data_IF_775591411853
#
_entry.id   IF_775591411853
#
_cell.length_a   1.000
_cell.length_b   1.000
_cell.length_c   1.000
_cell.angle_alpha   90.00
_cell.angle_beta   90.00
_cell.angle_gamma   90.00
#
_symmetry.space_group_name_H-M   'P 1'
#
loop_
_entity.id
_entity.type
_entity.pdbx_description
1 polymer ?
#
# COMPACT_ATOMS: atom_id res chain seq x y z
N UNK A 1 23.39 2.83 -5.69
CA UNK A 1 24.93 3.12 -6.80
C UNK A 1 26.25 2.58 -5.52
N UNK A 2 26.45 3.75 -4.92
CA UNK A 2 27.74 2.98 -4.00
C UNK A 2 27.99 1.91 -3.30
N UNK A 3 26.86 1.31 -3.13
CA UNK A 3 26.82 0.20 -2.22
C UNK A 3 27.30 -1.13 -3.15
N UNK A 4 27.90 -0.45 -4.51
CA UNK A 4 28.41 -1.75 -5.29
C UNK A 4 29.80 -0.90 -5.99
N UNK A 5 30.67 -0.17 -5.00
CA UNK A 5 32.07 0.35 -5.45
C UNK A 5 32.33 0.86 -4.84
N UNK A 6 33.42 -0.12 -3.65
CA UNK A 6 34.10 0.30 -2.13
C UNK A 6 35.48 1.77 -2.36
N UNK A 7 35.52 1.44 -3.81
CA UNK A 7 36.86 2.46 -4.03
C UNK A 7 37.53 3.81 -3.27
N UNK A 8 36.43 4.27 -2.88
CA UNK A 8 36.52 5.69 -2.20
C UNK A 8 35.85 6.45 -0.65
N UNK A 9 34.65 5.05 -0.44
CA UNK A 9 34.20 5.15 1.02
C UNK A 9 34.98 5.01 2.12
N UNK A 10 34.88 6.05 3.45
CA UNK A 10 35.41 5.60 4.75
C UNK A 10 34.12 4.33 4.86
N UNK A 11 32.81 4.49 4.53
CA UNK A 11 31.85 3.29 5.07
C UNK A 11 31.00 3.08 3.99
N UNK A 12 30.72 1.56 4.05
CA UNK A 12 29.25 1.49 3.08
C UNK A 12 28.44 1.13 3.99
N UNK A 13 27.00 1.78 3.66
CA UNK A 13 25.97 1.61 4.32
C UNK A 13 24.89 1.63 3.74
N UNK A 14 23.38 1.37 3.68
CA UNK A 14 22.01 1.88 2.76
C UNK A 14 21.52 2.74 2.99
N UNK A 15 21.01 3.73 2.45
CA UNK A 15 21.26 5.02 2.33
C UNK A 15 19.33 5.24 2.99
N UNK A 16 19.11 4.00 3.36
CA UNK A 16 17.92 4.18 3.94
C UNK A 16 17.71 3.32 5.54
N UNK A 17 18.85 3.18 6.13
CA UNK A 17 19.24 2.67 7.32
C UNK A 17 20.94 2.84 7.53
N UNK A 18 21.15 3.82 7.74
CA UNK A 18 22.49 4.59 8.34
C UNK A 18 23.03 3.95 9.59
N UNK A 19 24.28 3.35 9.62
CA UNK A 19 24.86 3.18 10.64
C UNK A 19 25.12 4.43 12.15
N UNK A 20 24.53 5.63 11.56
CA UNK A 20 24.70 6.43 12.35
C UNK A 20 23.83 7.20 13.61
N UNK A 21 24.12 7.59 14.90
CA UNK A 21 22.77 8.11 15.75
C UNK A 21 21.98 9.56 15.29
N UNK A 22 20.98 9.03 16.34
CA UNK A 22 20.26 10.55 16.12
C UNK A 22 20.75 11.91 15.85
N UNK A 23 20.79 12.68 15.12
CA UNK A 23 21.02 14.35 15.29
C UNK A 23 22.58 14.04 15.84
N UNK A 24 23.45 13.60 14.79
CA UNK A 24 24.49 13.46 14.77
C UNK A 24 25.63 14.18 13.52
N UNK A 25 24.63 14.42 12.10
CA UNK A 25 24.88 14.69 10.81
C UNK A 25 25.30 16.07 10.89
N UNK A 26 25.78 17.02 10.57
CA UNK A 26 25.44 18.82 10.10
C UNK A 26 25.00 18.53 8.34
N UNK A 27 25.48 17.97 7.67
CA UNK A 27 25.19 18.03 6.32
C UNK A 27 25.08 16.49 5.86
N UNK A 28 24.34 16.49 4.62
CA UNK A 28 23.63 15.43 3.75
C UNK A 28 23.92 16.07 2.71
N UNK A 29 25.12 15.13 1.37
CA UNK A 29 25.19 15.34 0.43
C UNK A 29 23.99 14.01 -0.69
N UNK A 30 23.26 13.85 -1.51
CA UNK A 30 22.12 12.79 -2.03
C UNK A 30 22.60 13.40 -3.32
N UNK A 31 23.65 13.11 -4.15
CA UNK A 31 24.32 13.28 -5.13
C UNK A 31 23.69 12.30 -6.51
N UNK A 32 22.61 11.94 -7.29
CA UNK A 32 21.92 11.28 -8.40
C UNK A 32 21.58 10.02 -7.33
N UNK A 33 21.18 9.90 -6.65
CA UNK A 33 20.61 9.07 -5.75
C UNK A 33 19.54 8.40 -5.65
N UNK A 34 18.67 9.91 -5.49
CA UNK A 34 16.62 9.32 -4.63
C UNK A 34 16.22 8.48 -6.10
N UNK A 35 16.23 8.25 -7.50
CA UNK A 35 15.52 8.33 -8.21
C UNK A 35 16.00 7.11 -8.90
N UNK A 36 17.34 6.02 -7.70
CA UNK A 36 17.69 4.93 -8.19
C UNK A 36 16.87 4.10 -6.58
N UNK A 37 15.93 4.52 -5.88
CA UNK A 37 15.32 3.91 -5.13
C UNK A 37 14.18 3.95 -5.00
N UNK A 38 13.46 4.41 -5.57
CA UNK A 38 11.85 3.82 -6.08
C UNK A 38 11.34 5.23 -5.26
N UNK A 39 9.83 5.06 -5.06
CA UNK A 39 9.32 5.54 -4.02
C UNK A 39 8.97 5.56 -3.10
N UNK A 40 8.83 4.48 -2.46
CA UNK A 40 9.13 3.95 -1.10
C UNK A 40 10.63 4.19 -0.40
N UNK A 41 11.69 3.76 -1.49
CA UNK A 41 12.79 3.71 -0.96
C UNK A 41 13.38 5.06 -1.10
N UNK A 42 13.04 6.13 -1.44
CA UNK A 42 13.16 7.40 -1.29
C UNK A 42 12.89 8.41 -0.05
N UNK A 43 11.31 7.88 0.34
CA UNK A 43 10.77 8.01 1.38
C UNK A 43 11.35 7.91 2.37
N UNK A 44 11.97 6.58 3.01
CA UNK A 44 12.51 5.74 3.89
C UNK A 44 14.27 6.24 3.86
N UNK A 45 14.66 6.71 2.55
CA UNK A 45 16.39 7.30 2.73
C UNK A 45 16.30 8.48 3.33
N UNK A 46 14.66 9.60 3.08
CA UNK A 46 15.48 11.06 2.76
C UNK A 46 14.72 10.94 4.85
N UNK A 47 13.65 10.02 5.28
CA UNK A 47 13.12 10.21 6.21
C UNK A 47 14.49 9.69 7.42
N UNK A 48 15.45 8.80 6.91
CA UNK A 48 16.48 8.46 7.51
C UNK A 48 17.58 9.51 7.51
N UNK A 49 18.13 10.58 6.54
CA UNK A 49 18.72 11.63 6.39
C UNK A 49 18.19 12.86 7.00
N UNK A 50 16.70 12.58 7.87
CA UNK A 50 16.03 13.41 8.64
C UNK A 50 16.52 13.03 9.96
N UNK A 51 16.45 11.52 10.29
CA UNK A 51 16.82 11.14 11.64
C UNK A 51 18.42 11.79 11.93
N UNK A 52 19.05 11.09 10.98
CA UNK A 52 20.67 11.56 11.63
C UNK A 52 21.12 12.91 11.56
N UNK A 53 20.12 13.95 10.44
CA UNK A 53 20.67 15.68 11.01
C UNK A 53 20.79 15.83 12.05
N UNK A 54 21.66 16.93 12.36
CA UNK A 54 21.50 17.77 13.59
C UNK A 54 20.18 18.82 13.40
N UNK A 55 19.49 19.22 14.40
CA UNK A 55 18.56 20.42 14.39
C UNK A 55 19.09 21.33 13.51
N UNK A 56 19.05 22.13 12.44
CA UNK A 56 19.69 22.98 11.59
C UNK A 56 20.82 22.79 10.48
N UNK A 57 20.60 21.58 10.58
CA UNK A 57 21.57 20.72 9.69
C UNK A 57 21.21 20.08 7.96
N UNK A 58 21.68 20.75 7.03
CA UNK A 58 21.27 20.54 5.98
C UNK A 58 21.06 19.17 4.58
N UNK A 59 20.33 19.02 4.06
CA UNK A 59 20.46 18.44 3.14
C UNK A 59 20.34 18.39 2.20
N UNK A 60 21.44 18.37 1.05
CA UNK A 60 21.59 18.88 -0.46
C UNK A 60 20.90 17.76 -1.37
N UNK A 61 20.47 17.26 -2.11
CA UNK A 61 19.91 16.62 -3.49
C UNK A 61 20.07 16.99 -4.75
N UNK A 62 20.85 16.05 -5.36
CA UNK A 62 20.76 16.50 -6.78
C UNK A 62 20.29 15.03 -7.86
N UNK A 63 19.26 15.41 -8.37
CA UNK A 63 18.70 14.12 -9.15
C UNK A 63 18.88 14.93 -10.84
N UNK A 64 18.17 14.03 -11.84
CA UNK A 64 17.67 14.49 -13.37
C UNK A 64 16.35 15.55 -13.14
N UNK A 65 16.48 16.61 -13.26
CA UNK A 65 15.88 17.62 -13.89
C UNK A 65 14.06 16.96 -15.01
N UNK A 66 13.22 16.00 -14.27
CA UNK A 66 12.40 15.33 -15.08
C UNK A 66 11.65 16.48 -16.18
N UNK A 67 11.62 17.60 -15.74
CA UNK A 67 10.58 18.78 -16.74
C UNK A 67 11.51 19.00 -17.90
N UNK A 68 12.62 19.46 -17.23
CA UNK A 68 13.61 19.73 -18.55
C UNK A 68 13.67 18.82 -19.64
N UNK A 69 14.51 17.44 -19.10
CA UNK A 69 14.39 16.29 -19.20
C UNK A 69 13.24 16.22 -20.39
N UNK A 70 12.16 15.58 -19.92
CA UNK A 70 11.05 15.73 -20.77
C UNK A 70 10.68 16.38 -22.10
N UNK A 71 10.93 17.47 -21.54
CA UNK A 71 10.88 19.26 -22.79
C UNK A 71 11.51 19.05 -24.03
N UNK A 72 13.11 18.52 -23.52
CA UNK A 72 13.96 18.59 -24.61
C UNK A 72 14.23 16.92 -25.43
N UNK A 73 13.49 16.02 -25.06
CA UNK A 73 13.55 14.46 -25.84
C UNK A 73 12.08 15.00 -26.51
N UNK A 74 11.80 15.77 -26.20
CA UNK A 74 10.04 16.32 -27.35
C UNK A 74 10.31 16.83 -28.02
N UNK A 75 11.38 17.65 -27.85
CA UNK A 75 11.59 19.18 -28.77
C UNK A 75 12.85 18.42 -29.81
N UNK A 76 13.60 17.90 -28.79
CA UNK A 76 14.85 17.46 -29.79
C UNK A 76 14.75 16.32 -31.25
N UNK A 77 15.93 16.56 -31.54
CA UNK A 77 16.03 14.99 -33.02
C UNK A 77 15.92 13.98 -32.07
N UNK A 78 16.00 12.99 -33.06
CA UNK A 78 16.74 11.45 -32.98
C UNK A 78 17.51 11.05 -31.83
N UNK A 79 18.76 12.08 -32.05
CA UNK A 79 20.17 11.82 -31.20
C UNK A 79 19.93 12.77 -30.20
N UNK A 80 19.36 13.68 -29.78
CA UNK A 80 19.08 14.26 -28.49
C UNK A 80 18.05 13.10 -27.65
N UNK A 81 17.05 12.39 -28.63
CA UNK A 81 16.29 11.50 -27.70
C UNK A 81 17.21 10.12 -27.13
N UNK A 82 17.81 9.61 -28.40
CA UNK A 82 19.17 8.60 -28.03
C UNK A 82 19.87 8.79 -26.89
N UNK A 83 20.05 10.30 -26.79
CA UNK A 83 21.52 10.84 -25.76
C UNK A 83 20.11 11.09 -24.21
N UNK A 84 19.36 11.65 -24.45
CA UNK A 84 18.58 11.97 -22.87
C UNK A 84 17.88 10.36 -22.61
N UNK A 85 17.83 8.97 -23.05
CA UNK A 85 17.09 8.05 -22.61
C UNK A 85 17.90 7.41 -21.18
N UNK A 86 19.39 7.36 -21.45
CA UNK A 86 20.03 7.13 -20.25
C UNK A 86 20.03 8.08 -19.30
N UNK A 87 19.77 8.96 -19.26
CA UNK A 87 18.95 9.97 -18.12
C UNK A 87 17.98 10.05 -17.54
N UNK A 88 17.13 9.50 -18.98
CA UNK A 88 15.32 9.01 -17.99
C UNK A 88 15.65 7.74 -17.45
N UNK A 89 16.14 6.74 -18.18
CA UNK A 89 15.80 5.43 -17.78
C UNK A 89 17.15 5.15 -16.68
N UNK A 90 18.17 5.25 -16.71
CA UNK A 90 19.51 5.31 -15.93
C UNK A 90 20.33 4.14 -16.70
N UNK A 91 21.40 3.04 -16.37
CA UNK A 91 22.30 2.71 -17.24
C UNK A 91 21.54 1.47 -16.50
N UNK A 92 21.42 0.37 -17.72
CA UNK A 92 21.17 -1.76 -17.70
C UNK A 92 21.47 -2.21 -16.52
N UNK A 93 22.21 -1.43 -15.58
CA UNK A 93 23.31 -1.91 -14.61
C UNK A 93 22.86 -2.42 -13.38
N UNK A 94 23.01 -3.10 -12.58
CA UNK A 94 22.57 -3.48 -10.88
C UNK A 94 23.42 -2.00 -10.24
N UNK A 95 22.12 -1.82 -9.77
CA UNK A 95 22.45 -0.13 -9.08
C UNK A 95 22.27 1.28 -9.87
N UNK A 96 22.75 1.26 -11.53
CA UNK A 96 22.58 2.41 -11.81
C UNK A 96 20.93 2.85 -12.64
N UNK A 97 20.20 1.44 -12.40
CA UNK A 97 18.71 1.59 -13.12
C UNK A 97 17.95 2.91 -12.42
N UNK A 98 17.44 3.96 -12.82
CA UNK A 98 16.68 4.48 -12.49
C UNK A 98 15.42 3.57 -12.28
N UNK A 99 14.56 3.78 -10.75
CA UNK A 99 13.77 3.34 -10.46
C UNK A 99 12.27 4.39 -10.38
N UNK A 100 12.75 5.68 -10.47
CA UNK A 100 11.36 6.62 -10.54
C UNK A 100 12.51 7.88 -11.03
N UNK A 101 11.68 8.86 -11.70
CA UNK A 101 12.49 10.08 -11.97
C UNK A 101 11.05 11.26 -10.91
N UNK A 102 12.19 11.81 -10.44
CA UNK A 102 11.14 12.77 -9.54
C UNK A 102 11.04 14.14 -10.46
N UNK A 103 9.12 14.14 -10.35
CA UNK A 103 8.93 15.54 -10.70
C UNK A 103 9.34 16.21 -9.43
N UNK A 104 9.70 17.58 -9.52
CA UNK A 104 10.25 18.68 -8.77
C UNK A 104 9.03 18.94 -7.32
N UNK A 105 7.68 19.02 -7.65
CA UNK A 105 6.54 19.61 -6.84
C UNK A 105 6.85 18.44 -6.19
N UNK A 106 6.34 16.74 -6.42
CA UNK A 106 6.35 15.67 -5.64
C UNK A 106 7.85 15.31 -4.57
N UNK A 107 8.52 15.80 -5.19
CA UNK A 107 9.97 15.95 -4.36
C UNK A 107 9.49 16.50 -3.34
N UNK A 108 9.35 17.86 -3.17
CA UNK A 108 8.97 19.03 -2.35
C UNK A 108 7.88 18.61 -1.45
N UNK A 109 6.87 17.97 -1.80
CA UNK A 109 5.81 17.54 -0.76
C UNK A 109 6.02 16.50 0.09
N UNK A 110 7.17 15.66 -1.03
CA UNK A 110 7.78 14.07 0.39
C UNK A 110 8.69 15.21 0.94
N UNK A 111 9.77 16.15 1.07
CA UNK A 111 10.23 16.22 2.05
C UNK A 111 9.18 17.03 2.94
N UNK A 112 8.76 18.08 2.82
CA UNK A 112 7.95 18.60 3.59
C UNK A 112 7.23 17.95 4.47
N UNK A 113 6.21 16.67 3.72
CA UNK A 113 5.61 15.52 4.83
C UNK A 113 6.80 14.56 5.72
N UNK A 114 8.19 14.73 4.92
CA UNK A 114 9.14 13.97 6.27
C UNK A 114 9.45 14.98 7.09
N UNK A 115 9.38 16.47 7.25
CA UNK A 115 9.55 17.82 8.09
C UNK A 115 10.66 18.39 8.14
N UNK A 116 11.44 18.27 6.67
CA UNK A 116 11.96 19.26 6.05
C UNK A 116 11.62 20.78 5.76
N UNK A 117 12.09 22.12 5.77
CA UNK A 117 11.75 23.49 5.94
C UNK A 117 13.19 24.07 5.35
N UNK A 118 12.51 25.33 4.95
CA UNK A 118 13.59 26.30 4.00
C UNK A 118 14.10 25.13 2.83
N UNK A 119 13.38 25.03 1.98
CA UNK A 119 13.42 24.23 0.40
C UNK A 119 13.42 25.28 -0.38
N UNK A 120 14.31 25.11 -0.93
CA UNK A 120 15.36 25.95 -2.03
C UNK A 120 15.62 25.02 -3.14
N UNK A 121 15.52 25.28 -4.44
CA UNK A 121 15.60 24.99 -5.55
C UNK A 121 16.67 25.69 -6.69
N UNK A 122 17.20 24.60 -7.51
CA UNK A 122 18.03 25.43 -8.69
C UNK A 122 18.33 24.75 -9.54
N UNK A 123 18.34 24.55 -10.82
CA UNK A 123 18.32 23.81 -12.14
C UNK A 123 19.49 24.63 -12.67
N UNK A 124 20.45 23.76 -13.02
CA UNK A 124 21.68 23.54 -13.88
C UNK A 124 21.92 22.14 -14.62
N UNK A 125 23.06 22.51 -15.42
CA UNK A 125 23.57 21.89 -16.12
C UNK A 125 24.60 21.34 -16.54
N UNK A 126 25.37 19.98 -16.61
CA UNK A 126 26.60 20.58 -17.05
C UNK A 126 26.68 20.21 -18.85
N UNK A 127 26.00 19.49 -19.09
CA UNK A 127 25.88 19.78 -20.52
C UNK A 127 23.87 19.73 -21.38
N UNK A 128 23.89 19.07 -22.65
CA UNK A 128 22.41 19.19 -22.94
C UNK A 128 22.05 18.36 -22.91
N UNK A 129 22.07 17.26 -22.19
CA UNK A 129 21.18 15.53 -22.06
C UNK A 129 21.83 15.51 -20.46
N UNK A 130 22.21 16.39 -19.37
CA UNK A 130 22.19 16.31 -18.32
C UNK A 130 21.67 17.27 -17.38
N UNK A 131 20.14 17.57 -17.83
CA UNK A 131 19.83 18.61 -17.15
C UNK A 131 19.53 18.21 -15.42
N UNK A 132 19.84 18.90 -14.04
CA UNK A 132 20.21 18.48 -13.01
C UNK A 132 18.76 20.01 -11.96
N UNK A 133 18.08 19.04 -11.43
CA UNK A 133 17.10 19.45 -10.11
C UNK A 133 18.47 19.39 -9.06
N UNK A 134 18.70 20.55 -8.62
CA UNK A 134 19.29 20.65 -7.21
C UNK A 134 18.37 21.25 -6.13
N UNK A 135 17.87 20.38 -4.99
CA UNK A 135 17.14 20.46 -3.84
C UNK A 135 18.01 20.95 -2.93
N UNK A 136 17.85 22.07 -1.89
CA UNK A 136 18.76 22.55 -0.38
C UNK A 136 17.79 22.82 0.31
N UNK A 137 17.83 21.77 1.78
CA UNK A 137 16.36 21.97 2.96
C UNK A 137 17.45 22.00 3.83
N UNK A 138 16.44 22.02 5.16
CA UNK A 138 17.00 22.03 6.43
C UNK A 138 16.21 21.53 7.48
N UNK A 139 16.72 20.78 8.61
CA UNK A 139 15.71 20.12 9.40
C UNK A 139 15.86 21.34 10.47
N UNK A 140 14.32 21.25 10.53
CA UNK A 140 13.80 22.53 11.39
C UNK A 140 14.22 22.52 12.92
N UNK A 141 14.20 23.31 13.91
CA UNK A 141 14.52 23.38 15.38
C UNK A 141 13.24 22.74 15.91
N UNK A 142 12.07 23.03 15.58
CA UNK A 142 10.88 21.79 15.82
C UNK A 142 10.86 20.61 14.92
N UNK A 143 11.78 19.83 15.37
CA UNK A 143 11.51 18.68 14.32
C UNK A 143 11.21 17.38 15.41
N UNK A 144 10.89 17.36 16.48
CA UNK A 144 10.32 16.15 17.55
C UNK A 144 9.28 15.63 16.96
N UNK A 145 8.41 15.76 16.37
CA UNK A 145 7.28 14.45 15.96
C UNK A 145 7.77 13.99 14.91
N UNK A 146 8.62 14.92 13.98
CA UNK A 146 9.25 14.24 12.31
C UNK A 146 10.24 13.05 13.31
N UNK A 147 10.97 13.75 13.74
CA UNK A 147 11.65 12.99 14.74
C UNK A 147 11.20 11.31 14.90
N UNK A 148 10.50 11.08 16.04
CA UNK A 148 9.41 10.03 15.98
C UNK A 148 9.00 9.29 14.92
N UNK A 149 8.76 9.88 13.68
CA UNK A 149 8.36 8.97 12.42
C UNK A 149 9.75 8.96 11.88
N UNK A 150 10.58 8.94 12.30
CA UNK A 150 11.70 9.09 11.68
C UNK A 150 12.23 7.70 12.08
N UNK A 151 12.66 7.58 13.74
CA UNK A 151 12.40 6.45 13.91
C UNK A 151 11.78 5.47 13.92
N UNK A 152 10.21 5.25 13.91
CA UNK A 152 9.56 4.60 13.56
C UNK A 152 9.96 3.87 12.33
N UNK A 153 9.94 4.42 11.44
CA UNK A 153 10.23 3.99 10.03
C UNK A 153 11.43 3.09 10.01
N UNK A 154 12.10 3.92 10.29
CA UNK A 154 13.59 2.65 10.44
C UNK A 154 13.38 1.91 11.33
N UNK A 155 12.61 1.66 12.76
CA UNK A 155 12.40 0.22 13.19
C UNK A 155 11.36 -0.97 11.99
N UNK A 156 10.23 -0.38 11.65
CA UNK A 156 9.87 -0.49 10.77
C UNK A 156 10.55 -1.73 9.94
N UNK A 157 11.53 -0.98 8.95
CA UNK A 157 12.27 -1.48 7.61
C UNK A 157 13.34 -2.53 8.75
N UNK A 158 13.90 -2.50 9.95
CA UNK A 158 14.57 -3.24 10.49
C UNK A 158 14.03 -4.58 11.11
N UNK A 159 12.53 -4.79 11.49
CA UNK A 159 11.53 -5.69 11.81
C UNK A 159 11.30 -6.53 10.51
N UNK A 160 11.57 -5.84 9.31
CA UNK A 160 11.42 -6.67 7.97
C UNK A 160 9.72 -6.12 7.91
N UNK A 161 9.20 -5.45 7.87
CA UNK A 161 7.70 -5.26 8.19
C UNK A 161 7.19 -4.39 7.13
N UNK A 162 8.21 -3.53 6.51
CA UNK A 162 8.21 -2.26 5.16
C UNK A 162 8.85 -3.27 4.05
N UNK A 163 8.53 -3.74 2.89
CA UNK A 163 9.33 -3.92 1.95
C UNK A 163 9.18 -3.30 1.03
N UNK A 164 10.31 -2.44 0.69
CA UNK A 164 10.53 -1.57 -0.16
C UNK A 164 10.99 -1.79 -1.86
N UNK A 165 10.73 -3.32 -2.02
CA UNK A 165 10.33 -3.61 -3.47
C UNK A 165 8.57 -3.79 -3.54
N UNK A 166 8.05 -4.29 -2.47
CA UNK A 166 6.74 -4.42 -2.74
C UNK A 166 6.07 -2.81 -2.59
N UNK A 167 6.07 -1.72 -3.06
CA UNK A 167 5.67 -0.46 -3.48
C UNK A 167 4.09 -0.59 -3.08
N UNK A 168 3.24 -1.33 -3.56
CA UNK A 168 1.51 -1.50 -3.30
C UNK A 168 1.44 -1.58 -1.84
N UNK A 169 2.19 -2.41 -1.48
CA UNK A 169 1.80 -2.84 0.16
C UNK A 169 2.36 -1.77 1.35
N UNK A 170 3.58 -1.09 0.68
CA UNK A 170 4.32 -0.41 1.73
C UNK A 170 3.61 0.85 1.51
N UNK A 171 3.45 1.61 0.42
CA UNK A 171 2.97 2.82 0.07
C UNK A 171 1.28 2.68 0.71
N UNK A 172 0.57 1.66 0.70
CA UNK A 172 -0.39 1.39 1.57
C UNK A 172 -0.42 1.89 3.45
N UNK A 173 0.85 1.27 3.90
CA UNK A 173 1.04 0.93 5.01
C UNK A 173 1.64 2.58 5.68
N UNK A 174 1.99 2.96 4.86
CA UNK A 174 2.41 4.47 4.64
C UNK A 174 0.94 5.13 4.92
N UNK A 175 0.19 5.06 4.40
CA UNK A 175 -1.09 5.86 5.19
C UNK A 175 -1.13 5.90 6.88
N UNK A 176 -1.32 4.47 6.93
CA UNK A 176 -1.25 4.38 9.03
C UNK A 176 -0.09 4.66 9.05
N UNK A 177 0.81 4.97 9.05
CA UNK A 177 2.49 6.13 9.55
C UNK A 177 2.06 7.23 9.58
N UNK A 178 0.92 7.77 8.16
CA UNK A 178 0.21 9.28 8.49
C UNK A 178 -0.60 9.03 9.10
N UNK A 179 -1.77 8.40 9.43
CA UNK A 179 -2.26 8.58 11.17
C UNK A 179 -1.46 8.78 12.15
N UNK A 180 -0.50 7.89 12.46
CA UNK A 180 -0.46 7.57 13.34
C UNK A 180 1.06 9.07 13.76
N UNK A 181 1.23 9.79 12.78
CA UNK A 181 2.15 10.98 12.91
C UNK A 181 1.09 12.02 13.36
N UNK A 182 -0.13 12.03 12.78
CA UNK A 182 -1.62 13.39 12.85
C UNK A 182 -2.09 12.32 14.59
N UNK A 183 -2.19 11.17 15.18
CA UNK A 183 -2.36 10.71 16.09
C UNK A 183 -1.33 11.16 17.53
N UNK A 184 -0.37 11.45 16.97
CA UNK A 184 1.09 11.67 18.34
C UNK A 184 0.59 13.42 18.63
N UNK A 185 0.19 14.07 17.59
CA UNK A 185 0.07 15.53 17.54
C UNK A 185 -1.57 15.73 18.56
N UNK A 186 -2.55 14.86 18.16
CA UNK A 186 -3.73 14.65 18.90
C UNK A 186 -3.84 14.34 20.30
N UNK A 187 -2.98 13.20 20.59
CA UNK A 187 -2.53 12.78 21.96
C UNK A 187 -1.79 14.17 22.61
N UNK A 188 -0.99 14.75 22.35
CA UNK A 188 -0.06 15.70 22.77
C UNK A 188 -0.86 17.05 23.39
N UNK A 189 -2.15 16.89 22.60
CA UNK A 189 -3.45 18.02 22.79
C UNK A 189 -4.49 17.47 23.57
N UNK A 190 -4.38 15.99 24.08
CA UNK A 190 -5.37 15.58 24.82
C UNK A 190 -6.93 15.08 24.03
N UNK A 191 -6.58 15.35 22.29
CA UNK A 191 -8.04 15.39 21.75
C UNK A 191 -8.45 13.80 21.24
N UNK A 192 -7.40 12.83 21.98
CA UNK A 192 -8.24 11.25 21.61
C UNK A 192 -6.81 10.19 22.49
N UNK A 193 -7.72 9.44 23.03
CA UNK A 193 -6.96 8.38 23.76
C UNK A 193 -5.86 7.53 22.79
N UNK A 194 -4.62 7.09 24.29
CA UNK A 194 -3.90 6.34 22.95
C UNK A 194 -4.72 4.77 23.20
N UNK A 195 -5.67 4.39 23.51
CA UNK A 195 -6.47 3.40 23.64
C UNK A 195 -6.96 3.35 22.11
N UNK A 196 -7.64 4.58 21.55
CA UNK A 196 -8.67 4.72 20.37
C UNK A 196 -7.58 4.69 19.57
N UNK A 197 -6.33 5.43 19.48
CA UNK A 197 -5.18 4.81 18.36
C UNK A 197 -4.76 3.51 18.36
N UNK A 198 -4.66 3.15 19.49
CA UNK A 198 -4.17 1.62 19.43
C UNK A 198 -5.55 0.64 18.31
N UNK A 199 -6.53 0.69 19.05
CA UNK A 199 -7.51 -0.33 18.60
C UNK A 199 -7.48 0.40 17.18
N UNK A 200 -7.85 1.81 16.44
CA UNK A 200 -7.88 1.83 14.89
C UNK A 200 -6.51 1.47 14.21
N UNK A 201 -5.27 1.29 14.82
CA UNK A 201 -4.07 1.03 13.98
C UNK A 201 -4.33 -0.78 13.92
N UNK A 202 -4.76 -0.96 14.96
CA UNK A 202 -4.14 -2.47 15.29
C UNK A 202 -5.49 -3.30 14.45
N UNK A 203 -6.64 -2.78 13.67
CA UNK A 203 -7.34 -3.34 12.94
C UNK A 203 -7.02 -3.25 11.76
N UNK A 204 -6.22 -2.69 10.84
CA UNK A 204 -5.24 -2.57 9.77
C UNK A 204 -4.00 -3.45 9.93
N UNK A 205 -2.88 -3.39 11.03
CA UNK A 205 -1.43 -4.13 11.32
C UNK A 205 -1.68 -3.99 12.52
N UNK A 206 -1.42 -4.68 13.55
CA UNK A 206 -1.25 -5.02 15.04
C UNK A 206 0.14 -4.69 14.77
N UNK A 207 0.81 -5.40 13.97
CA UNK A 207 2.59 -5.35 13.96
C UNK A 207 3.25 -3.82 14.13
N UNK A 208 2.77 -3.46 12.74
CA UNK A 208 2.81 -2.06 12.76
C UNK A 208 2.43 -0.93 14.26
N UNK A 209 1.01 -1.44 14.62
CA UNK A 209 0.58 -0.20 15.76
C UNK A 209 1.13 -0.82 17.26
N UNK A 210 2.23 -2.05 17.32
CA UNK A 210 2.84 -2.39 18.04
C UNK A 210 4.33 -1.54 18.35
N UNK A 211 4.91 -1.48 17.41
CA UNK A 211 6.48 -0.63 17.18
C UNK A 211 5.84 0.78 17.12
N UNK A 212 4.64 1.52 16.76
CA UNK A 212 3.95 2.49 17.27
C UNK A 212 4.07 2.77 18.59
N UNK A 213 3.78 2.16 19.45
CA UNK A 213 3.72 1.99 21.28
C UNK A 213 4.63 1.60 21.42
N UNK A 214 5.75 1.28 21.38
CA UNK A 214 7.31 1.37 21.58
C UNK A 214 7.44 2.60 21.23
N UNK A 215 7.56 3.30 20.28
CA UNK A 215 7.82 4.53 19.99
C UNK A 215 7.18 6.04 20.69
N UNK A 216 6.08 5.61 21.36
CA UNK A 216 5.25 6.68 21.82
C UNK A 216 6.32 7.04 23.40
N UNK A 217 6.57 5.35 24.08
CA UNK A 217 6.72 5.23 25.36
C UNK A 217 8.71 5.85 24.98
N UNK A 218 9.63 4.90 24.11
CA UNK A 218 10.54 5.64 24.14
C UNK A 218 10.93 7.38 24.12
N UNK A 219 9.99 7.93 23.34
CA UNK A 219 9.57 9.29 23.40
C UNK A 219 8.87 10.05 24.52
N UNK A 220 8.41 9.52 25.87
CA UNK A 220 7.51 9.81 26.71
C UNK A 220 6.51 10.32 26.11
N UNK A 221 5.82 10.06 25.12
CA UNK A 221 4.73 10.87 24.54
C UNK A 221 3.72 10.35 25.57
N UNK A 222 3.62 9.04 26.52
CA UNK A 222 2.38 9.05 27.17
C UNK A 222 3.27 8.12 28.47
N UNK A 223 2.46 8.13 29.54
CA UNK A 223 2.93 7.49 30.60
C UNK A 223 1.58 6.65 31.12
N UNK A 224 1.02 6.04 30.64
CA UNK A 224 0.37 5.06 30.59
C UNK A 224 0.76 3.41 30.88
N UNK A 225 0.43 3.34 32.47
CA UNK A 225 0.45 1.90 33.03
C UNK A 225 0.44 0.90 32.35
N UNK A 226 -0.94 1.14 31.77
CA UNK A 226 -1.25 -0.28 30.41
C UNK A 226 -0.41 -0.40 29.16
N UNK A 227 0.27 0.31 28.59
CA UNK A 227 0.94 0.23 27.69
C UNK A 227 1.66 -1.60 27.29
N UNK A 228 1.97 -1.66 28.39
CA UNK A 228 2.65 -3.00 28.15
C UNK A 228 1.72 -4.39 28.17
N UNK A 229 0.49 -3.97 28.34
CA UNK A 229 -0.61 -4.84 28.54
C UNK A 229 -1.06 -4.65 27.12
N UNK A 230 -1.28 -3.31 26.40
CA UNK A 230 -1.85 -3.15 25.08
C UNK A 230 -0.49 -3.97 23.97
N UNK A 231 0.70 -3.50 24.18
CA UNK A 231 2.08 -4.32 23.14
C UNK A 231 1.70 -5.91 23.46
N UNK A 232 1.64 -6.69 24.53
CA UNK A 232 0.88 -8.05 24.74
C UNK A 232 0.44 -8.34 23.55
N UNK A 233 -1.18 -7.75 23.55
CA UNK A 233 -2.69 -7.89 23.10
C UNK A 233 -1.84 -8.09 21.37
N UNK A 234 -1.53 -7.09 21.06
CA UNK A 234 -0.78 -6.76 19.84
C UNK A 234 0.27 -7.99 19.40
N UNK A 235 1.55 -8.22 19.94
CA UNK A 235 1.64 -9.28 19.68
C UNK A 235 0.96 -10.51 19.95
N UNK A 236 -0.04 -10.87 20.26
CA UNK A 236 -1.01 -12.08 20.23
C UNK A 236 -1.69 -12.03 19.22
N UNK A 237 -2.04 -10.66 18.41
CA UNK A 237 -2.70 -10.38 17.35
C UNK A 237 -1.99 -10.71 16.34
N UNK A 238 -0.50 -10.05 16.17
CA UNK A 238 0.39 -10.21 15.03
C UNK A 238 0.43 -11.53 15.14
N UNK A 239 0.48 -12.67 15.97
CA UNK A 239 0.85 -14.04 15.78
C UNK A 239 -0.53 -14.82 15.26
N UNK A 240 -1.55 -14.28 15.69
CA UNK A 240 -2.79 -14.54 14.96
C UNK A 240 -3.09 -14.58 13.59
N UNK A 241 -2.07 -13.82 13.11
CA UNK A 241 -2.52 -13.21 12.01
C UNK A 241 -4.12 -12.15 11.29
N UNK A 242 -4.03 -10.95 12.54
CA UNK A 242 -5.07 -10.34 12.75
C UNK A 242 -5.73 -9.85 11.59
N UNK A 243 -5.11 -9.42 10.36
CA UNK A 243 -5.38 -8.96 9.25
C UNK A 243 -5.99 -10.03 8.43
N UNK A 244 -5.57 -10.99 8.40
CA UNK A 244 -6.31 -12.32 7.64
C UNK A 244 -7.58 -12.46 8.15
N UNK A 245 -7.67 -13.09 9.60
CA UNK A 245 -8.76 -13.07 10.30
C UNK A 245 -10.11 -12.53 10.07
N UNK A 246 -9.88 -11.01 9.18
CA UNK A 246 -10.95 -9.84 9.53
C UNK A 246 -11.38 -10.55 8.09
N UNK A 247 -10.55 -10.69 7.31
CA UNK A 247 -10.61 -10.99 5.40
C UNK A 247 -11.82 -12.56 5.62
N UNK A 248 -11.09 -13.16 6.24
CA UNK A 248 -11.90 -14.70 6.87
C UNK A 248 -13.30 -14.14 6.92
N UNK A 249 -13.83 -13.06 7.83
CA UNK A 249 -14.74 -13.01 8.44
C UNK A 249 -15.90 -12.82 7.54
N UNK A 250 -14.81 -11.46 6.65
CA UNK A 250 -15.06 -10.48 5.37
C UNK A 250 -16.36 -11.79 4.55
N UNK A 251 -15.17 -12.89 4.11
CA UNK A 251 -15.60 -13.76 2.82
C UNK A 251 -16.79 -14.53 3.80
N UNK A 252 -16.84 -14.50 4.38
CA UNK A 252 -18.19 -16.01 5.12
C UNK A 252 -19.18 -14.63 5.54
N UNK A 253 -19.06 -13.47 5.28
CA UNK A 253 -20.29 -12.40 5.70
C UNK A 253 -21.08 -12.61 4.20
N UNK A 254 -22.21 -12.63 4.29
CA UNK A 254 -23.34 -13.06 3.57
C UNK A 254 -23.79 -11.77 3.35
N UNK A 255 -24.46 -11.36 1.99
CA UNK A 255 -25.05 -10.07 1.42
C UNK A 255 -23.72 -9.27 0.68
N UNK A 256 -23.89 -8.29 0.95
CA UNK A 256 -23.65 -6.92 0.52
C UNK A 256 -22.96 -6.66 -0.88
N UNK A 257 -23.71 -7.28 -1.79
CA UNK A 257 -23.34 -7.76 -3.11
C UNK A 257 -23.24 -6.31 -3.73
N UNK A 258 -22.23 -5.31 -4.42
CA UNK A 258 -22.18 -3.74 -4.76
C UNK A 258 -21.66 -2.75 -3.18
N UNK A 259 -21.66 -3.46 -2.55
CA UNK A 259 -21.96 -2.45 -1.42
C UNK A 259 -20.61 -2.99 -0.29
N UNK A 260 -19.08 -2.99 -1.33
CA UNK A 260 -17.86 -3.55 -0.82
C UNK A 260 -17.41 -2.48 0.38
N UNK A 261 -17.63 -1.26 0.20
CA UNK A 261 -17.21 -0.25 1.06
C UNK A 261 -18.00 -0.22 2.74
N UNK A 262 -18.99 -0.62 2.81
CA UNK A 262 -20.20 -0.91 4.03
C UNK A 262 -19.85 -2.01 4.75
N UNK A 263 -19.46 -3.51 3.56
CA UNK A 263 -19.00 -4.69 4.50
C UNK A 263 -17.78 -4.46 5.11
N UNK A 264 -17.02 -3.86 4.36
CA UNK A 264 -15.69 -3.21 5.14
C UNK A 264 -15.41 -2.86 6.18
N UNK A 265 -16.38 -1.33 6.17
CA UNK A 265 -16.85 -0.65 7.00
C UNK A 265 -17.07 -1.57 8.58
N UNK A 266 -18.29 -2.39 8.16
CA UNK A 266 -18.92 -2.92 9.09
C UNK A 266 -17.81 -4.19 10.07
N UNK A 267 -16.97 -4.94 9.18
CA UNK A 267 -15.59 -5.92 9.52
C UNK A 267 -14.49 -5.38 10.27
N UNK A 268 -14.60 -3.93 9.97
CA UNK A 268 -13.62 -2.64 10.77
C UNK A 268 -14.17 -3.03 12.09
N UNK A 269 -15.12 -2.76 12.36
CA UNK A 269 -16.13 -2.33 13.68
C UNK A 269 -16.21 -3.49 14.28
N UNK A 270 -16.12 -4.54 13.65
CA UNK A 270 -16.15 -6.00 14.52
C UNK A 270 -14.55 -6.15 15.06
N UNK A 271 -13.74 -5.71 13.91
CA UNK A 271 -11.90 -6.01 14.49
C UNK A 271 -11.80 -4.96 15.92
N UNK A 272 -12.90 -3.80 16.00
CA UNK A 272 -12.41 -2.76 17.28
C UNK A 272 -13.05 -3.38 18.14
N UNK A 273 -14.15 -3.88 18.33
CA UNK A 273 -15.52 -4.14 19.32
C UNK A 273 -14.32 -5.58 19.81
N UNK A 274 -13.49 -6.07 19.09
CA UNK A 274 -12.69 -7.59 19.25
C UNK A 274 -11.23 -6.99 20.35
N UNK A 275 -10.80 -5.69 19.52
CA UNK A 275 -9.49 -5.56 20.26
C UNK A 275 -10.07 -4.90 21.44
N UNK A 276 -10.71 -4.35 21.50
CA UNK A 276 -11.51 -3.01 23.03
C UNK A 276 -11.71 -4.44 24.02
N UNK A 277 -12.40 -5.64 23.34
CA UNK A 277 -12.72 -6.27 24.40
C UNK A 277 -11.54 -7.16 24.64
N UNK A 278 -10.33 -7.57 23.98
CA UNK A 278 -9.30 -8.07 24.44
C UNK A 278 -8.59 -6.81 25.58
N UNK A 279 -8.45 -5.11 25.46
CA UNK A 279 -8.64 -4.72 26.66
C UNK A 279 -9.02 -4.77 27.73
N UNK A 280 -10.72 -5.30 28.07
CA UNK A 280 -11.10 -5.78 29.02
C UNK A 280 -10.69 -7.22 29.62
N UNK A 281 -10.99 -7.67 31.23
CA UNK A 281 -10.35 -8.92 32.02
C UNK A 281 -10.80 -10.18 31.35
N UNK A 282 -11.58 -10.31 29.97
CA UNK A 282 -11.98 -11.07 29.60
C UNK A 282 -11.50 -11.86 28.21
N UNK A 283 -10.25 -12.08 28.75
CA UNK A 283 -9.61 -12.72 27.48
C UNK A 283 -9.20 -13.68 26.75
N UNK A 284 -9.01 -14.96 27.58
CA UNK A 284 -9.34 -16.41 27.34
C UNK A 284 -10.66 -16.63 26.47
N UNK A 285 -11.12 -16.34 26.08
CA UNK A 285 -12.48 -17.14 24.89
C UNK A 285 -12.20 -16.21 24.04
N UNK A 286 -12.06 -14.90 23.66
CA UNK A 286 -11.73 -14.25 22.67
C UNK A 286 -10.82 -14.95 21.80
N UNK A 287 -9.30 -15.07 22.33
CA UNK A 287 -8.28 -15.59 21.94
C UNK A 287 -8.51 -17.04 21.60
N UNK A 288 -8.77 -17.73 22.57
CA UNK A 288 -9.28 -18.79 22.14
C UNK A 288 -9.86 -19.69 20.38
N UNK A 289 -11.11 -18.25 20.30
CA UNK A 289 -11.93 -18.56 18.82
C UNK A 289 -11.15 -17.95 18.13
N UNK A 290 -10.69 -17.07 17.97
CA UNK A 290 -9.63 -16.69 16.73
C UNK A 290 -8.69 -17.68 16.35
N UNK A 291 -8.13 -17.91 17.31
CA UNK A 291 -6.70 -19.36 17.30
C UNK A 291 -7.75 -20.34 16.66
N UNK A 292 -8.82 -20.77 16.55
CA UNK A 292 -9.57 -22.00 15.78
C UNK A 292 -9.31 -21.10 14.65
N UNK A 293 -9.96 -20.28 14.51
CA UNK A 293 -10.30 -19.39 12.88
C UNK A 293 -9.15 -19.65 12.31
N UNK A 294 -8.25 -18.75 12.86
CA UNK A 294 -6.01 -18.87 12.78
C UNK A 294 -5.68 -19.90 11.83
N UNK A 295 -6.03 -21.28 12.30
CA UNK A 295 -5.63 -22.63 11.86
C UNK A 295 -6.43 -23.06 10.96
N UNK A 296 -7.73 -22.30 10.42
CA UNK A 296 -8.16 -22.54 8.97
C UNK A 296 -7.67 -22.01 7.82
N UNK A 297 -7.47 -21.20 8.23
CA UNK A 297 -7.01 -20.15 6.99
C UNK A 297 -5.68 -20.44 6.15
N UNK A 298 -6.25 -20.94 4.85
CA UNK A 298 -5.48 -21.42 3.83
C UNK A 298 -4.52 -20.50 3.67
N UNK A 299 -2.62 -20.50 3.82
CA UNK A 299 -1.99 -19.64 3.14
C UNK A 299 -1.99 -18.72 2.45
N UNK A 300 -2.08 -19.27 0.91
CA UNK A 300 -2.70 -18.35 -0.33
C UNK A 300 -4.14 -17.79 0.16
N UNK A 301 -4.77 -17.12 0.91
CA UNK A 301 -5.31 -16.28 1.57
C UNK A 301 -4.84 -14.97 2.58
N UNK A 302 -3.58 -14.96 3.18
CA UNK A 302 -3.68 -14.40 3.80
C UNK A 302 -3.06 -12.85 3.27
N UNK A 303 -3.62 -11.95 4.65
CA UNK A 303 -2.72 -10.95 3.48
C UNK A 303 -1.82 -10.11 5.10
N UNK A 304 -0.84 -9.39 4.79
CA UNK A 304 -0.24 -8.13 5.80
C UNK A 304 -0.98 -7.19 6.53
N UNK A 305 -1.99 -7.11 5.57
CA UNK A 305 -2.11 -5.41 5.76
C UNK A 305 -3.96 -5.45 5.61
N UNK A 306 -4.48 -4.79 6.33
CA UNK A 306 -5.83 -4.90 6.51
C UNK A 306 -6.76 -3.63 5.93
N UNK A 307 -6.93 -3.72 4.36
CA UNK A 307 -6.90 -2.27 3.89
C UNK A 307 -8.08 -2.50 2.28
N UNK A 308 -8.95 -1.68 1.93
CA UNK A 308 -9.82 -1.85 0.87
C UNK A 308 -8.51 -1.95 -0.36
N UNK A 309 -7.35 -1.27 -0.73
CA UNK A 309 -6.88 -1.21 -1.79
C UNK A 309 -6.17 -2.71 -2.28
N UNK A 310 -5.91 -3.29 -0.62
CA UNK A 310 -4.81 -4.55 -0.66
C UNK A 310 -5.90 -6.13 -0.81
N UNK A 311 -7.23 -5.88 -0.13
CA UNK A 311 -8.68 -6.40 -0.40
C UNK A 311 -8.83 -6.57 -1.64
N UNK A 312 -9.11 -5.04 -2.37
CA UNK A 312 -9.57 -5.33 -4.08
C UNK A 312 -8.59 -6.24 -4.78
N UNK A 313 -6.85 -6.03 -5.10
CA UNK A 313 -5.80 -6.61 -5.64
C UNK A 313 -5.57 -7.83 -5.21
N UNK A 314 -6.09 -8.13 -3.83
CA UNK A 314 -6.07 -9.92 -4.25
C UNK A 314 -7.58 -10.19 -4.65
N UNK A 315 -8.62 -10.01 -4.45
CA UNK A 315 -9.68 -10.15 -5.69
C UNK A 315 -9.52 -10.25 -6.81
N UNK A 316 -8.47 -9.38 -7.05
CA UNK A 316 -8.53 -9.17 -9.14
C UNK A 316 -7.33 -10.42 -9.10
N UNK A 317 -6.81 -10.92 -8.47
CA UNK A 317 -5.76 -11.76 -8.79
C UNK A 317 -6.15 -12.81 -8.61
N UNK A 318 -7.32 -13.38 -7.59
CA UNK A 318 -8.05 -14.71 -7.92
C UNK A 318 -8.96 -14.72 -8.91
N UNK A 319 -9.72 -13.40 -8.96
CA UNK A 319 -10.40 -13.07 -10.50
C UNK A 319 -9.57 -13.68 -12.12
N UNK A 320 -8.44 -13.39 -12.14
CA UNK A 320 -7.29 -13.70 -13.02
C UNK A 320 -7.45 -14.95 -12.95
N UNK A 321 -6.85 -15.64 -11.56
CA UNK A 321 -6.80 -17.46 -12.32
C UNK A 321 -8.16 -18.19 -12.47
N UNK A 322 -9.29 -17.31 -11.82
CA UNK A 322 -10.30 -17.68 -12.69
C UNK A 322 -10.71 -17.48 -14.00
N UNK A 323 -10.56 -16.52 -14.98
CA UNK A 323 -10.43 -15.94 -16.05
C UNK A 323 -9.04 -16.93 -16.79
N UNK A 324 -8.02 -17.88 -16.25
CA UNK A 324 -7.22 -18.74 -16.80
C UNK A 324 -7.80 -19.91 -16.92
N UNK A 325 -8.64 -20.29 -16.00
CA UNK A 325 -9.05 -21.53 -15.67
C UNK A 325 -10.36 -21.81 -16.85
N UNK A 326 -10.88 -20.77 -16.54
CA UNK A 326 -12.47 -20.82 -18.00
C UNK A 326 -11.81 -20.88 -19.33
N UNK A 327 -10.73 -20.36 -19.33
CA UNK A 327 -10.11 -20.13 -20.61
C UNK A 327 -9.49 -21.60 -21.04
N UNK A 328 -8.65 -22.19 -20.30
CA UNK A 328 -8.39 -23.65 -19.92
C UNK A 328 -10.00 -24.67 -19.89
N UNK A 329 -11.05 -23.90 -20.01
CA UNK A 329 -12.18 -25.43 -19.66
C UNK A 329 -12.20 -25.97 -18.30
N UNK A 330 -11.59 -25.69 -17.42
CA UNK A 330 -11.71 -26.24 -16.03
C UNK A 330 -12.86 -25.14 -15.57
N UNK A 331 -13.61 -25.67 -15.63
CA UNK A 331 -15.19 -24.33 -15.29
C UNK A 331 -15.41 -24.97 -13.84
N UNK A 332 -15.11 -26.17 -13.08
CA UNK A 332 -15.17 -26.21 -11.89
C UNK A 332 -14.26 -25.24 -11.19
N UNK A 333 -12.85 -25.44 -11.55
CA UNK A 333 -11.70 -24.64 -10.82
C UNK A 333 -12.30 -23.18 -10.86
N UNK A 334 -12.85 -22.67 -12.19
CA UNK A 334 -13.28 -21.64 -12.67
C UNK A 334 -13.93 -20.66 -11.63
N UNK A 335 -15.32 -21.88 -11.96
CA UNK A 335 -16.54 -20.99 -10.81
C UNK A 335 -15.69 -21.39 -9.15
N UNK A 336 -14.95 -21.63 -8.98
CA UNK A 336 -14.33 -21.93 -7.20
C UNK A 336 -13.60 -20.07 -7.64
N UNK A 337 -12.93 -20.14 -7.99
CA UNK A 337 -11.92 -18.75 -7.83
C UNK A 337 -12.65 -17.64 -8.38
N UNK A 338 -14.24 -17.71 -9.06
CA UNK A 338 -14.80 -16.49 -9.01
C UNK A 338 -15.53 -16.04 -8.19
N UNK A 339 -16.17 -17.32 -6.96
CA UNK A 339 -16.90 -17.46 -6.20
C UNK A 339 -15.95 -17.04 -4.92
N UNK A 340 -14.70 -17.42 -5.32
CA UNK A 340 -13.61 -16.94 -4.11
C UNK A 340 -13.28 -15.31 -4.17
N UNK A 341 -13.45 -15.26 -5.68
CA UNK A 341 -12.61 -13.35 -5.57
C UNK A 341 -14.19 -12.05 -5.70
N UNK A 342 -15.12 -12.73 -5.59
CA UNK A 342 -16.70 -12.25 -5.52
C UNK A 342 -16.22 -11.97 -3.60
N UNK A 343 -16.33 -12.95 -3.14
CA UNK A 343 -16.03 -13.12 -1.49
C UNK A 343 -15.14 -12.12 -0.75
N UNK A 344 -14.23 -12.31 -1.77
CA UNK A 344 -13.41 -11.14 -1.38
C UNK A 344 -13.80 -9.31 -1.67
N UNK A 345 -14.33 -9.55 -2.64
CA UNK A 345 -14.87 -8.30 -3.13
C UNK A 345 -16.04 -7.95 -3.76
N UNK A 346 -17.07 -7.77 -3.06
CA UNK A 346 -18.35 -7.56 -3.15
C UNK A 346 -18.77 -6.68 -4.79
N UNK A 347 -18.13 -5.97 -4.77
CA UNK A 347 -18.21 -5.39 -6.31
C UNK A 347 -17.39 -5.97 -7.45
N UNK A 348 -16.54 -6.98 -7.27
CA UNK A 348 -16.02 -7.85 -8.54
C UNK A 348 -16.84 -8.37 -9.77
N UNK A 349 -17.67 -7.21 -10.76
CA UNK A 349 -18.69 -7.42 -11.29
C UNK A 349 -18.19 -8.09 -12.69
N UNK A 350 -17.13 -8.69 -13.05
CA UNK A 350 -16.69 -9.20 -13.64
C UNK A 350 -16.36 -10.57 -13.34
N UNK A 351 -16.26 -11.07 -12.10
CA UNK A 351 -16.23 -12.19 -11.46
C UNK A 351 -17.86 -12.61 -11.42
N UNK A 352 -18.86 -11.79 -10.96
CA UNK A 352 -20.30 -12.08 -10.74
C UNK A 352 -20.67 -12.63 -12.25
N UNK A 353 -20.16 -11.43 -13.39
CA UNK A 353 -20.74 -11.73 -14.87
C UNK A 353 -20.61 -13.49 -15.52
N UNK A 354 -19.17 -13.65 -14.83
CA UNK A 354 -18.54 -14.94 -15.60
C UNK A 354 -18.76 -15.97 -14.92
N UNK A 355 -19.47 -16.27 -13.29
CA UNK A 355 -20.32 -16.92 -12.73
C UNK A 355 -21.95 -17.14 -13.34
N UNK A 356 -22.16 -16.35 -13.81
CA UNK A 356 -23.18 -15.92 -14.25
C UNK A 356 -23.73 -17.37 -15.59
N UNK A 357 -22.09 -17.01 -16.66
CA UNK A 357 -22.04 -17.34 -17.73
C UNK A 357 -21.86 -18.87 -18.02
N UNK A 358 -20.81 -19.38 -16.63
CA UNK A 358 -20.44 -20.58 -16.37
C UNK A 358 -21.75 -21.21 -15.60
N UNK A 359 -22.47 -21.11 -14.87
CA UNK A 359 -23.65 -21.69 -14.54
C UNK A 359 -24.67 -21.92 -15.50
N UNK A 360 -24.88 -21.09 -16.59
CA UNK A 360 -25.60 -20.90 -17.64
C UNK A 360 -25.08 -22.42 -18.62
N UNK A 361 -23.70 -22.41 -18.64
CA UNK A 361 -22.89 -23.52 -19.12
C UNK A 361 -23.55 -24.93 -18.83
N UNK A 362 -23.52 -24.97 -17.56
CA UNK A 362 -23.97 -26.01 -16.74
C UNK A 362 -25.23 -26.46 -16.66
N UNK A 363 -26.48 -25.62 -17.46
CA UNK A 363 -27.50 -25.49 -17.61
C UNK A 363 -28.20 -25.31 -16.32
N UNK A 364 -27.39 -24.68 -15.06
CA UNK A 364 -28.01 -23.89 -13.63
C UNK A 364 -27.99 -22.84 -13.93
N UNK A 365 -29.57 -22.73 -14.73
CA UNK A 365 -30.22 -21.39 -15.21
C UNK A 365 -30.59 -20.49 -13.75
N UNK A 366 -30.90 -20.62 -12.95
CA UNK A 366 -31.51 -20.07 -11.56
C UNK A 366 -30.11 -19.45 -11.10
N UNK A 367 -29.33 -20.07 -10.67
CA UNK A 367 -28.20 -19.88 -10.56
C UNK A 367 -27.14 -18.75 -11.41
N UNK A 368 -27.27 -18.95 -12.78
CA UNK A 368 -27.02 -18.04 -13.61
C UNK A 368 -27.88 -16.80 -13.59
N UNK A 369 -29.50 -16.97 -13.68
CA UNK A 369 -30.13 -15.88 -13.05
C UNK A 369 -29.97 -14.44 -12.19
N UNK A 370 -28.96 -15.72 -10.89
CA UNK A 370 -29.26 -14.98 -9.77
C UNK A 370 -27.54 -13.72 -9.94
N UNK A 371 -26.59 -14.77 -10.40
CA UNK A 371 -25.56 -14.13 -10.72
C UNK A 371 -25.57 -12.71 -12.07
N UNK A 372 -26.12 -12.79 -12.81
CA UNK A 372 -26.70 -11.78 -13.75
C UNK A 372 -27.17 -10.18 -12.66
N UNK A 373 -28.50 -10.89 -12.09
CA UNK A 373 -28.89 -9.87 -11.01
C UNK A 373 -27.76 -9.11 -10.11
N UNK A 374 -26.82 -9.85 -10.03
CA UNK A 374 -25.97 -9.43 -9.11
C UNK A 374 -25.37 -8.34 -9.94
N UNK A 375 -24.88 -8.95 -11.01
CA UNK A 375 -23.79 -8.15 -12.05
C UNK A 375 -24.45 -6.62 -12.54
N UNK A 376 -25.99 -7.04 -12.56
CA UNK A 376 -27.05 -5.29 -13.19
C UNK A 376 -26.73 -4.83 -11.50
N UNK A 377 -26.82 -5.31 -10.30
CA UNK A 377 -26.92 -4.49 -9.42
C UNK A 377 -25.53 -3.27 -9.18
N UNK A 378 -24.45 -3.91 -9.38
CA UNK A 378 -23.16 -3.42 -9.60
C UNK A 378 -22.83 -2.58 -10.79
N UNK A 379 -23.76 -2.61 -11.77
CA UNK A 379 -23.81 -2.03 -13.01
C UNK A 379 -24.15 -0.47 -12.73
N UNK A 380 -25.48 -0.49 -11.91
CA UNK A 380 -26.26 0.69 -11.93
C UNK A 380 -25.41 1.86 -10.99
N UNK A 381 -24.42 1.57 -10.22
CA UNK A 381 -23.75 2.04 -9.11
C UNK A 381 -22.39 2.86 -10.04
N UNK A 382 -22.19 2.08 -11.55
CA UNK A 382 -21.12 2.78 -12.48
C UNK A 382 -21.78 3.82 -13.01
N UNK A 383 -20.43 5.10 -13.31
CA UNK A 383 -20.87 6.05 -14.56
C UNK A 383 -20.85 5.80 -15.88
N UNK A 384 -21.97 6.15 -16.20
CA UNK A 384 -21.96 5.53 -17.88
C UNK A 384 -22.33 3.87 -18.39
N UNK A 385 -23.24 3.67 -17.54
CA UNK A 385 -23.36 2.17 -17.36
C UNK A 385 -24.48 1.74 -18.43
N UNK A 386 -24.81 2.62 -19.67
CA UNK A 386 -25.81 1.93 -20.46
C UNK A 386 -25.73 0.78 -21.23
N UNK A 387 -24.34 0.89 -21.75
CA UNK A 387 -24.39 -0.02 -22.96
C UNK A 387 -23.79 -1.70 -22.04
N UNK A 388 -23.05 -1.48 -20.86
CA UNK A 388 -22.62 -2.88 -19.84
C UNK A 388 -24.15 -3.18 -19.61
N UNK A 389 -25.24 -2.15 -19.10
CA UNK A 389 -26.91 -2.63 -18.23
C UNK A 389 -27.54 -3.72 -19.52
N UNK A 390 -27.14 -3.24 -20.54
CA UNK A 390 -27.88 -3.64 -22.10
C UNK A 390 -27.38 -4.79 -22.33
N UNK A 391 -25.77 -5.06 -22.20
CA UNK A 391 -25.21 -5.81 -22.55
C UNK A 391 -25.39 -7.61 -21.85
N UNK A 392 -25.44 -7.36 -20.61
CA UNK A 392 -26.28 -7.80 -19.36
C UNK A 392 -27.41 -8.79 -19.58
N UNK A 393 -28.60 -7.50 -19.96
CA UNK A 393 -29.74 -7.65 -20.29
C UNK A 393 -30.05 -8.60 -21.65
N UNK A 394 -29.11 -8.35 -22.41
CA UNK A 394 -29.19 -9.61 -23.77
C UNK A 394 -28.61 -10.85 -23.62
N UNK A 395 -27.55 -10.60 -22.46
CA UNK A 395 -27.24 -11.98 -22.63
C UNK A 395 -28.09 -12.98 -21.24
N UNK A 396 -28.64 -12.31 -20.42
CA UNK A 396 -29.71 -12.92 -19.43
C UNK A 396 -31.23 -13.40 -20.51
N UNK A 397 -31.17 -12.65 -21.45
CA UNK A 397 -32.46 -12.97 -22.27
C UNK A 397 -32.09 -14.40 -22.98
N UNK A 398 -31.04 -14.46 -23.46
CA UNK A 398 -30.22 -16.06 -23.81
C UNK A 398 -30.01 -16.94 -23.61
N UNK A 399 -30.64 -16.83 -22.22
CA UNK A 399 -30.05 -17.94 -21.28
C UNK A 399 -30.88 -19.44 -21.19
N UNK A 400 -29.45 -20.02 -21.57
CA UNK A 400 -29.56 -21.87 -21.96
C UNK A 400 -29.62 -21.99 -23.68
N UNK A 401 -29.09 -20.90 -24.40
CA UNK A 401 -28.67 -21.06 -26.05
C UNK A 401 -27.37 -21.56 -26.00
N UNK A 402 -26.47 -21.64 -25.18
CA UNK A 402 -25.03 -22.63 -24.79
C UNK A 402 -23.89 -21.46 -25.97
N UNK A 403 -23.79 -20.47 -25.52
CA UNK A 403 -23.33 -19.16 -26.57
C UNK A 403 -22.06 -18.50 -25.43
N UNK A 404 -21.73 -18.87 -24.14
CA UNK A 404 -20.91 -18.23 -23.57
C UNK A 404 -19.65 -19.08 -23.70
N UNK A 405 -18.69 -19.38 -24.21
CA UNK A 405 -17.38 -20.46 -24.36
C UNK A 405 -16.50 -19.28 -23.93
N UNK A 406 -16.45 -17.89 -23.43
CA UNK A 406 -14.76 -17.32 -23.62
C UNK A 406 -15.53 -16.10 -22.34
N UNK A 407 -14.76 -16.30 -21.45
CA UNK A 407 -14.55 -15.28 -20.22
C UNK A 407 -14.77 -13.54 -20.54
N UNK A 408 -15.18 -13.10 -19.52
CA UNK A 408 -15.53 -11.38 -20.19
C UNK A 408 -14.18 -11.17 -19.02
N UNK A 409 -12.80 -10.48 -19.67
CA UNK A 409 -11.70 -9.99 -19.07
C UNK A 409 -11.52 -8.32 -18.82
N UNK A 410 -12.33 -7.45 -19.49
CA UNK A 410 -12.63 -6.24 -19.31
C UNK A 410 -13.89 -5.51 -20.16
N UNK A 411 -14.29 -4.84 -19.01
CA UNK A 411 -15.38 -4.06 -19.88
C UNK A 411 -15.19 -2.90 -21.00
N UNK A 412 -13.96 -2.60 -21.24
CA UNK A 412 -13.73 -1.81 -22.08
C UNK A 412 -14.18 -2.31 -23.83
N UNK A 413 -14.50 -3.50 -24.26
CA UNK A 413 -14.80 -3.98 -25.03
C UNK A 413 -15.96 -3.65 -25.67
N UNK A 414 -16.73 -3.74 -24.08
CA UNK A 414 -18.37 -3.28 -24.08
C UNK A 414 -18.92 -1.78 -24.23
N UNK A 415 -17.48 -1.11 -23.47
CA UNK A 415 -17.96 0.72 -23.50
C UNK A 415 -17.60 1.85 -25.04
N UNK A 416 -16.69 0.49 -25.88
CA UNK A 416 -16.41 1.21 -27.41
C UNK A 416 -17.66 0.51 -28.43
#
# INVERSE_FOLDING_TARGET
VDAFDDTVADEIMSATNLKIEDNKVDEIIADQLIEHLGIVGSIYSLSECFRVLKPGGKLIIETPDLQKTLERYIKGDREDRKNLLPWIYGVDIPGMRHRFCYPEDLLEETLEEIGFSNISKEHFEHDKHQPILKIVCEKPVDYKLHQIIATFRKKLLQKEIIDLDNQILSLEQETLIKFFKNAIKNILNNKISVEEVIIEGAVHSPSITSIFLEELKNYNITSDKTLNRYVNVLETLAKLDFPSLLLNIMMQTPGFVGEQHKLFSTITEIGRKTIKGLFSSTHRKIIKNLRAISKEINPDKRIKFFSLKIILLKSNNIFQKGVKEFILENYENAIEKFIESTSVNRDQILGYWNLARLFSLQGKLNEARQHYENTLMIANKLNNAAKIKNAIAQEMKSLGENKFSEPIVSLDPILR
#
